data_IF_560953773017
#
_entry.id   IF_560953773017
#
_cell.length_a   1.000
_cell.length_b   1.000
_cell.length_c   1.000
_cell.angle_alpha   90.00
_cell.angle_beta   90.00
_cell.angle_gamma   90.00
#
_symmetry.space_group_name_H-M   'P 1'
#
loop_
_entity.id
_entity.type
_entity.pdbx_description
1 polymer ?
#
# COMPACT_ATOMS: atom_id res chain seq x y z
N UNK A 1 -1.34 7.25 -27.07
CA UNK A 1 -2.28 7.55 -26.01
C UNK A 1 -3.76 6.58 -25.78
N UNK A 2 -3.32 5.65 -25.19
CA UNK A 2 -4.42 4.95 -24.62
C UNK A 2 -4.73 4.99 -23.22
N UNK A 3 -5.65 5.59 -22.87
CA UNK A 3 -6.13 6.06 -21.11
C UNK A 3 -6.81 4.99 -20.60
N UNK A 4 -6.03 4.17 -19.58
CA UNK A 4 -6.69 2.64 -19.25
C UNK A 4 -8.25 3.07 -18.31
N UNK A 5 -9.45 2.86 -18.55
CA UNK A 5 -10.02 2.41 -17.90
C UNK A 5 -10.17 2.43 -16.47
N UNK A 6 -9.74 3.45 -15.75
CA UNK A 6 -9.62 3.68 -14.39
C UNK A 6 -11.05 3.72 -13.68
N UNK A 7 -12.21 4.09 -14.08
CA UNK A 7 -13.67 3.61 -13.93
C UNK A 7 -14.19 2.22 -13.76
N UNK A 8 -13.83 1.17 -14.69
CA UNK A 8 -14.27 0.07 -14.54
C UNK A 8 -14.02 -1.05 -13.75
N UNK A 9 -12.51 -0.68 -12.95
CA UNK A 9 -11.87 -1.42 -12.03
C UNK A 9 -12.53 -1.22 -10.48
N UNK A 10 -12.75 -0.08 -9.95
CA UNK A 10 -13.29 0.16 -9.43
C UNK A 10 -14.79 -0.09 -9.06
N UNK A 11 -15.80 -0.52 -9.93
CA UNK A 11 -17.23 -0.77 -9.51
C UNK A 11 -17.09 -2.38 -9.63
N UNK A 12 -16.21 -3.22 -10.60
CA UNK A 12 -15.75 -4.32 -10.15
C UNK A 12 -15.22 -4.75 -9.10
N UNK A 13 -14.24 -4.13 -8.19
CA UNK A 13 -13.48 -4.35 -7.15
C UNK A 13 -15.00 -4.44 -6.44
N UNK A 14 -15.81 -3.71 -6.13
CA UNK A 14 -16.70 -3.01 -4.94
C UNK A 14 -17.93 -4.18 -5.33
N UNK A 15 -18.37 -4.60 -6.07
CA UNK A 15 -18.95 -5.89 -6.69
C UNK A 15 -18.31 -7.12 -6.28
N UNK A 16 -17.34 -7.44 -6.40
CA UNK A 16 -16.82 -8.73 -5.94
C UNK A 16 -16.79 -8.97 -4.16
N UNK A 17 -16.36 -7.39 -3.78
CA UNK A 17 -16.36 -7.26 -2.44
C UNK A 17 -17.99 -7.61 -1.69
N UNK A 18 -18.78 -6.62 -2.30
CA UNK A 18 -20.35 -7.16 -2.21
C UNK A 18 -20.72 -8.52 -2.61
N UNK A 19 -20.38 -9.13 -3.11
CA UNK A 19 -20.81 -10.20 -3.63
C UNK A 19 -19.98 -11.21 -2.71
N UNK A 20 -18.44 -11.13 -2.34
CA UNK A 20 -17.72 -12.02 -1.05
C UNK A 20 -18.50 -11.60 -0.09
N UNK A 21 -18.51 -10.11 0.34
CA UNK A 21 -19.16 -10.43 2.07
C UNK A 21 -20.87 -10.86 2.10
N UNK A 22 -21.82 -10.87 0.76
CA UNK A 22 -22.98 -11.44 1.37
C UNK A 22 -23.30 -12.82 0.91
N UNK A 23 -22.42 -13.50 -0.23
CA UNK A 23 -22.37 -15.14 -0.80
C UNK A 23 -22.00 -15.91 0.60
N UNK A 24 -21.16 -15.54 1.38
CA UNK A 24 -20.38 -16.14 2.54
C UNK A 24 -19.17 -17.39 1.54
N UNK A 25 -18.65 -17.69 2.56
CA UNK A 25 -17.86 -18.91 1.51
C UNK A 25 -18.35 -20.19 0.86
N UNK A 26 -19.06 -20.09 -0.36
CA UNK A 26 -19.96 -21.20 -0.60
C UNK A 26 -18.70 -21.98 -1.66
N UNK A 27 -18.98 -23.30 -1.87
CA UNK A 27 -18.04 -24.42 -2.11
C UNK A 27 -17.45 -23.50 -3.91
N UNK A 28 -18.33 -22.84 -4.47
CA UNK A 28 -17.65 -22.37 -5.78
C UNK A 28 -16.47 -21.10 -5.55
N UNK A 29 -17.11 -20.13 -4.42
CA UNK A 29 -15.85 -19.38 -4.03
C UNK A 29 -14.85 -19.75 -3.87
N UNK A 30 -14.93 -20.84 -2.77
CA UNK A 30 -13.78 -21.51 -2.54
C UNK A 30 -12.81 -22.27 -3.86
N UNK A 31 -13.23 -22.47 -4.48
CA UNK A 31 -12.42 -23.39 -6.04
C UNK A 31 -12.30 -21.97 -6.41
N UNK A 32 -12.83 -21.10 -7.01
CA UNK A 32 -12.25 -19.95 -7.35
C UNK A 32 -11.05 -19.41 -7.36
N UNK A 33 -11.48 -19.07 -5.92
CA UNK A 33 -9.78 -18.44 -4.94
C UNK A 33 -8.91 -19.38 -5.06
N UNK A 34 -9.36 -20.65 -4.68
CA UNK A 34 -8.27 -21.76 -4.70
C UNK A 34 -7.17 -21.92 -6.02
N UNK A 35 -7.65 -21.76 -7.21
CA UNK A 35 -7.26 -21.68 -8.51
C UNK A 35 -6.59 -20.19 -9.05
N UNK A 36 -6.79 -19.15 -8.34
CA UNK A 36 -7.11 -17.74 -8.35
C UNK A 36 -5.47 -17.55 -7.12
N UNK A 37 -5.05 -17.67 -6.03
CA UNK A 37 -3.88 -17.43 -5.49
C UNK A 37 -2.87 -17.91 -6.17
N UNK A 38 -2.25 -19.21 -6.64
CA UNK A 38 -1.33 -19.57 -7.72
C UNK A 38 -1.23 -18.89 -8.61
N UNK A 39 -1.91 -18.10 -9.65
CA UNK A 39 -1.74 -17.38 -10.64
C UNK A 39 -1.25 -15.87 -9.75
N UNK A 40 -2.23 -15.09 -9.30
CA UNK A 40 -1.68 -14.20 -9.04
C UNK A 40 0.08 -14.45 -7.72
N UNK A 41 0.26 -15.25 -7.45
CA UNK A 41 1.53 -15.41 -7.21
C UNK A 41 2.45 -15.31 -8.07
N UNK A 42 1.95 -15.75 -9.43
CA UNK A 42 2.78 -16.08 -10.29
C UNK A 42 2.66 -14.66 -11.19
N UNK A 43 1.77 -14.46 -11.08
CA UNK A 43 1.94 -12.91 -11.57
C UNK A 43 2.77 -11.47 -11.22
N UNK A 44 2.86 -11.60 -9.51
CA UNK A 44 3.19 -10.88 -8.68
C UNK A 44 4.92 -11.40 -9.04
N UNK A 45 5.59 -12.63 -9.04
CA UNK A 45 6.81 -13.47 -9.66
C UNK A 45 7.48 -12.95 -10.91
N UNK A 46 6.36 -12.97 -11.59
CA UNK A 46 7.03 -12.64 -13.05
C UNK A 46 7.06 -10.91 -13.45
N UNK A 47 6.25 -9.91 -12.39
CA UNK A 47 6.28 -8.49 -12.53
C UNK A 47 7.78 -8.27 -11.52
N UNK A 48 8.25 -8.94 -10.18
CA UNK A 48 9.22 -8.39 -9.83
C UNK A 48 10.32 -9.40 -10.46
N UNK A 49 10.24 -10.63 -11.61
CA UNK A 49 11.42 -11.05 -12.20
C UNK A 49 11.76 -9.71 -13.48
N UNK A 50 11.06 -9.30 -14.21
CA UNK A 50 11.30 -8.57 -15.59
C UNK A 50 11.08 -7.33 -15.02
N UNK A 51 11.16 -6.54 -13.46
CA UNK A 51 11.41 -5.83 -13.03
C UNK A 51 12.89 -5.58 -12.40
N UNK A 52 13.25 -6.73 -11.53
CA UNK A 52 14.43 -7.34 -11.53
C UNK A 52 15.38 -7.31 -12.20
N UNK A 53 15.19 -7.76 -13.30
CA UNK A 53 16.43 -7.41 -14.47
C UNK A 53 16.75 -6.60 -15.14
N UNK A 54 16.02 -5.27 -15.26
CA UNK A 54 16.62 -3.99 -15.51
C UNK A 54 16.78 -3.33 -14.63
N UNK A 55 16.35 -3.48 -13.11
CA UNK A 55 16.65 -2.55 -11.94
C UNK A 55 18.01 -3.66 -11.18
N UNK A 56 18.29 -4.75 -11.18
CA UNK A 56 19.18 -5.25 -10.25
C UNK A 56 20.53 -5.87 -11.50
N UNK A 57 20.75 -4.93 -12.34
CA UNK A 57 21.60 -5.60 -13.43
C UNK A 57 23.26 -5.77 -13.51
N UNK A 58 23.53 -4.60 -12.14
CA UNK A 58 25.09 -4.71 -11.97
C UNK A 58 25.22 -5.19 -10.52
N UNK A 59 26.80 -6.14 -10.52
CA UNK A 59 26.82 -6.47 -9.16
C UNK A 59 26.66 -5.90 -7.70
N UNK A 60 26.84 -4.24 -7.99
CA UNK A 60 26.56 -3.49 -6.70
C UNK A 60 25.03 -3.39 -5.99
N UNK A 61 23.98 -3.40 -7.13
CA UNK A 61 22.81 -3.46 -7.35
C UNK A 61 21.90 -5.17 -6.99
N UNK A 62 22.53 -5.87 -7.13
CA UNK A 62 22.49 -7.34 -6.48
C UNK A 62 23.06 -7.25 -5.31
N UNK A 63 24.18 -6.87 -4.60
CA UNK A 63 24.18 -6.90 -3.87
C UNK A 63 23.34 -6.28 -2.60
N UNK A 64 23.11 -4.89 -2.92
CA UNK A 64 22.16 -3.84 -2.25
C UNK A 64 20.40 -5.09 -2.24
N UNK A 65 19.95 -5.49 -3.18
CA UNK A 65 18.90 -5.95 -3.34
C UNK A 65 18.71 -7.62 -2.67
N UNK A 66 19.80 -8.14 -2.48
CA UNK A 66 20.00 -9.46 -1.11
C UNK A 66 20.46 -8.62 -0.18
N UNK A 67 20.61 -7.53 0.32
CA UNK A 67 20.98 -7.20 2.03
C UNK A 67 19.46 -6.12 2.43
N UNK A 68 19.24 -5.58 0.81
CA UNK A 68 17.61 -5.21 1.74
C UNK A 68 16.64 -6.22 1.83
N UNK A 69 16.40 -7.18 0.90
CA UNK A 69 15.65 -8.33 1.33
C UNK A 69 16.51 -9.14 3.09
N UNK A 70 17.24 -9.28 2.88
CA UNK A 70 17.72 -9.92 4.86
C UNK A 70 17.50 -8.89 5.75
N UNK A 71 17.46 -7.58 5.55
CA UNK A 71 17.30 -6.68 6.50
C UNK A 71 15.63 -6.38 6.65
N UNK A 72 14.79 -6.92 5.84
CA UNK A 72 13.23 -6.83 5.40
C UNK A 72 12.85 -8.00 6.54
N UNK A 73 13.90 -9.49 6.41
CA UNK A 73 13.75 -10.19 7.42
C UNK A 73 14.05 -10.17 9.00
N UNK A 74 15.61 -9.47 9.02
CA UNK A 74 16.08 -9.92 10.06
C UNK A 74 16.02 -8.17 10.93
N UNK A 75 15.45 -7.64 10.65
CA UNK A 75 15.29 -6.10 11.39
C UNK A 75 14.10 -5.23 11.63
N UNK A 76 13.47 -4.81 12.26
CA UNK A 76 12.50 -3.73 12.82
C UNK A 76 12.86 -2.40 12.10
N UNK A 77 12.91 -2.00 10.94
CA UNK A 77 13.83 -0.82 10.54
C UNK A 77 12.73 -0.29 9.72
N UNK A 78 11.70 -1.52 9.28
CA UNK A 78 10.52 -1.05 8.50
C UNK A 78 10.94 -0.87 6.48
N UNK A 79 9.89 -0.94 5.91
CA UNK A 79 10.20 -0.98 4.53
C UNK A 79 10.51 0.43 4.46
N UNK A 80 10.10 1.35 4.98
CA UNK A 80 11.07 3.11 4.79
C UNK A 80 12.41 3.02 4.98
N UNK A 81 12.82 2.70 6.13
CA UNK A 81 14.48 2.35 6.80
C UNK A 81 15.25 2.01 6.01
N UNK A 82 14.81 1.00 5.55
CA UNK A 82 15.50 -0.22 4.54
C UNK A 82 15.79 0.49 3.44
N UNK A 83 14.90 1.37 2.46
CA UNK A 83 14.94 2.13 1.51
C UNK A 83 15.56 3.25 1.74
N UNK A 84 15.49 4.05 2.70
CA UNK A 84 16.64 5.13 3.01
C UNK A 84 18.09 4.50 3.23
N UNK A 85 18.42 3.46 3.77
CA UNK A 85 19.89 3.19 3.73
C UNK A 85 20.28 2.53 2.45
N UNK A 86 19.25 2.09 1.28
CA UNK A 86 19.93 1.74 0.10
C UNK A 86 20.06 2.88 -0.19
N UNK A 87 19.36 4.16 -0.20
CA UNK A 87 19.18 5.12 -1.09
C UNK A 87 20.60 5.52 -0.66
N UNK A 88 20.71 5.92 0.32
CA UNK A 88 22.34 6.17 1.12
C UNK A 88 23.25 5.32 0.37
N UNK A 89 23.00 3.93 0.29
CA UNK A 89 24.40 3.29 -0.17
C UNK A 89 24.62 3.40 -1.64
N UNK A 90 23.22 3.71 -2.51
CA UNK A 90 22.95 3.88 -3.90
C UNK A 90 23.88 5.44 -4.16
N UNK A 91 23.99 6.35 -3.16
CA UNK A 91 24.86 7.57 -3.39
C UNK A 91 26.31 7.27 -2.89
N UNK A 92 26.93 6.61 -2.09
CA UNK A 92 27.93 6.12 -1.59
C UNK A 92 28.80 5.31 -2.71
N UNK A 93 28.19 4.48 -3.64
CA UNK A 93 28.53 3.49 -4.47
C UNK A 93 28.53 4.41 -5.83
N UNK A 94 27.64 5.43 -6.38
CA UNK A 94 27.84 5.25 -7.70
C UNK A 94 28.09 7.70 -7.88
N UNK A 95 28.49 7.83 -6.16
CA UNK A 95 28.47 9.16 -6.51
C UNK A 95 29.66 10.28 -5.88
N UNK A 96 30.84 8.95 -5.63
CA UNK A 96 32.22 9.21 -4.99
C UNK A 96 31.86 10.04 -3.30
N UNK A 97 32.82 9.85 -2.33
CA UNK A 97 33.09 10.04 -1.36
C UNK A 97 32.69 11.21 -0.16
N UNK A 98 32.96 12.44 -1.21
CA UNK A 98 32.56 13.82 -0.63
C UNK A 98 31.30 14.31 -0.89
N UNK A 99 30.46 14.13 -2.04
CA UNK A 99 29.12 14.06 -1.74
C UNK A 99 28.08 13.16 -0.57
N UNK A 100 28.64 11.83 -0.51
CA UNK A 100 28.03 11.13 0.54
C UNK A 100 28.29 12.02 1.90
N UNK A 101 29.35 12.24 2.61
CA UNK A 101 29.29 12.78 3.88
C UNK A 101 28.71 13.95 3.86
N UNK A 102 28.66 14.65 2.68
CA UNK A 102 27.63 16.12 2.98
C UNK A 102 25.71 15.58 3.25
N UNK A 103 25.20 14.32 2.14
CA UNK A 103 24.33 13.69 2.35
C UNK A 103 23.88 13.51 3.12
N UNK A 104 25.28 12.34 4.03
CA UNK A 104 25.26 11.75 5.33
C UNK A 104 24.88 13.09 6.63
N UNK A 105 25.76 14.08 6.61
CA UNK A 105 25.48 15.15 7.51
C UNK A 105 24.14 15.65 7.07
N UNK A 106 23.66 15.88 6.20
CA UNK A 106 22.53 16.96 6.24
C UNK A 106 21.47 15.97 6.37
N UNK A 107 21.43 14.39 5.87
CA UNK A 107 20.39 13.60 6.34
C UNK A 107 20.55 13.59 8.19
N UNK A 108 21.60 13.55 8.51
CA UNK A 108 21.69 13.54 10.10
C UNK A 108 21.47 14.90 11.06
N UNK A 109 21.46 15.50 9.61
CA UNK A 109 21.37 17.22 11.05
C UNK A 109 19.15 17.05 10.62
N UNK A 110 18.66 16.62 9.73
CA UNK A 110 17.60 16.36 9.37
C UNK A 110 17.15 15.37 10.56
N UNK A 111 17.50 14.14 10.71
CA UNK A 111 17.35 13.24 11.77
C UNK A 111 17.23 13.87 13.12
N UNK A 112 18.28 14.71 13.36
CA UNK A 112 18.45 14.86 14.89
C UNK A 112 17.46 16.85 14.83
N UNK A 113 17.42 17.17 13.47
CA UNK A 113 16.34 18.37 13.81
C UNK A 113 14.51 17.98 14.26
N UNK A 114 14.87 16.45 13.03
CA UNK A 114 13.36 16.11 13.25
C UNK A 114 12.48 15.55 14.47
N UNK A 115 13.50 15.09 15.89
CA UNK A 115 13.13 14.98 17.13
C UNK A 115 12.63 16.31 17.91
N UNK A 116 13.67 17.57 17.76
CA UNK A 116 13.59 19.14 17.77
C UNK A 116 12.66 19.34 17.55
N UNK A 117 12.38 19.27 16.28
CA UNK A 117 10.95 20.00 15.39
C UNK A 117 9.78 19.27 16.09
N UNK A 118 9.67 17.93 16.18
CA UNK A 118 8.59 17.18 17.07
C UNK A 118 8.12 17.73 18.67
N UNK A 119 9.16 17.53 19.29
CA UNK A 119 9.55 17.78 20.37
C UNK A 119 8.78 19.67 20.86
N UNK A 120 9.36 20.27 19.57
CA UNK A 120 9.08 21.61 19.71
C UNK A 120 7.39 21.78 19.02
N UNK A 121 6.73 21.37 18.54
CA UNK A 121 5.70 21.00 18.13
C UNK A 121 4.63 20.37 19.02
N UNK A 122 5.28 19.58 19.77
CA UNK A 122 4.52 18.45 21.00
C UNK A 122 4.77 19.09 22.11
N UNK A 123 5.69 20.19 22.36
CA UNK A 123 5.73 21.40 23.45
C UNK A 123 4.74 22.58 22.98
N UNK A 124 4.58 22.67 21.80
CA UNK A 124 3.48 23.51 21.43
C UNK A 124 1.93 22.79 22.27
N UNK A 125 1.90 22.35 22.99
CA UNK A 125 0.86 22.51 23.74
C UNK A 125 -0.44 23.07 22.11
N UNK A 126 -1.29 22.62 21.77
CA UNK A 126 -2.72 22.84 20.65
C UNK A 126 -2.79 23.43 21.97
N UNK A 127 -2.99 25.06 22.68
CA UNK A 127 -3.29 25.51 23.80
C UNK A 127 -4.45 24.38 24.25
N UNK A 128 -4.69 23.90 26.04
CA UNK A 128 -5.97 23.43 25.87
C UNK A 128 -6.53 24.57 26.60
N UNK A 129 -6.72 25.67 26.30
CA UNK A 129 -7.55 26.40 26.10
C UNK A 129 -8.88 26.03 25.45
N UNK A 130 -9.88 25.35 26.25
CA UNK A 130 -11.32 25.16 26.44
C UNK A 130 -12.15 25.98 25.20
N UNK A 131 -11.81 25.89 24.28
CA UNK A 131 -12.67 25.70 22.91
C UNK A 131 -13.46 24.31 22.81
N UNK A 132 -14.56 24.64 23.60
CA UNK A 132 -15.28 23.21 22.95
C UNK A 132 -15.23 23.46 21.64
N UNK A 133 -15.23 22.67 20.56
CA UNK A 133 -15.61 22.90 19.27
C UNK A 133 -16.90 23.10 19.51
N UNK A 134 -17.48 24.09 19.20
CA UNK A 134 -19.35 24.05 19.24
C UNK A 134 -19.70 23.38 17.93
N UNK A 135 -20.78 23.06 17.97
CA UNK A 135 -21.25 21.98 16.67
C UNK A 135 -20.68 22.73 15.45
N UNK A 136 -19.99 22.11 14.78
CA UNK A 136 -19.08 22.61 13.42
C UNK A 136 -20.38 23.80 12.96
N UNK A 137 -20.14 25.20 13.11
CA UNK A 137 -21.26 25.49 12.61
C UNK A 137 -21.09 25.47 10.98
N UNK A 138 -19.74 25.70 10.63
CA UNK A 138 -19.24 25.74 9.41
C UNK A 138 -18.38 25.08 8.88
N UNK A 139 -18.24 24.38 7.37
CA UNK A 139 -17.87 23.94 6.71
C UNK A 139 -15.91 23.92 6.87
N UNK A 140 -15.60 25.21 7.01
CA UNK A 140 -14.31 25.78 6.95
C UNK A 140 -13.74 25.01 8.19
N UNK A 141 -14.01 24.95 9.49
CA UNK A 141 -13.93 23.71 10.60
C UNK A 141 -13.18 23.03 10.17
N UNK A 142 -13.91 21.75 8.99
CA UNK A 142 -14.14 20.54 8.56
C UNK A 142 -12.74 20.84 7.84
N UNK A 143 -12.57 21.99 6.98
CA UNK A 143 -11.44 21.54 6.23
C UNK A 143 -10.19 22.10 7.17
N UNK A 144 -10.13 23.09 8.27
CA UNK A 144 -8.92 22.82 8.62
C UNK A 144 -8.40 21.77 9.31
N UNK A 145 -9.68 21.52 10.12
CA UNK A 145 -9.29 20.14 10.73
C UNK A 145 -8.27 19.38 10.17
N UNK A 146 -8.81 18.78 8.78
CA UNK A 146 -8.60 17.24 7.65
C UNK A 146 -7.54 17.67 6.92
N UNK A 147 -7.46 19.11 6.84
CA UNK A 147 -5.79 19.97 6.64
C UNK A 147 -4.48 19.67 6.96
N UNK A 148 -5.05 20.06 9.05
CA UNK A 148 -3.81 19.41 9.65
C UNK A 148 -3.41 18.38 9.22
N UNK A 149 -4.62 17.18 9.89
CA UNK A 149 -4.76 15.86 9.68
C UNK A 149 -3.77 15.18 8.47
N UNK A 150 -4.20 15.98 7.68
CA UNK A 150 -3.49 15.26 6.54
C UNK A 150 -1.76 15.86 6.07
N UNK A 151 -1.69 17.38 6.84
CA UNK A 151 -0.17 17.60 6.59
C UNK A 151 0.79 17.41 7.83
N UNK A 152 -0.13 16.96 8.57
CA UNK A 152 0.87 16.48 9.97
C UNK A 152 1.22 14.85 10.17
N UNK A 153 0.52 14.34 10.15
CA UNK A 153 0.43 12.65 10.03
C UNK A 153 1.61 12.02 9.53
N UNK A 154 2.98 12.34 9.90
CA UNK A 154 4.15 11.68 9.21
C UNK A 154 4.58 10.48 10.14
N UNK A 155 3.49 9.23 9.61
CA UNK A 155 3.51 7.98 10.31
C UNK A 155 2.77 6.70 9.60
N UNK A 156 2.34 7.13 8.62
CA UNK A 156 1.35 5.79 8.28
C UNK A 156 -0.33 5.90 8.11
N UNK A 157 -1.07 5.00 7.64
CA UNK A 157 -2.93 4.68 8.34
C UNK A 157 -2.77 4.99 9.49
N UNK A 158 -2.09 4.01 10.62
CA UNK A 158 -2.78 3.98 11.82
C UNK A 158 -2.25 5.15 12.82
N UNK A 159 -1.42 5.93 12.75
CA UNK A 159 -1.22 6.82 13.38
C UNK A 159 -1.76 7.88 13.21
N UNK A 160 -2.76 8.30 11.89
CA UNK A 160 -3.80 8.95 11.39
C UNK A 160 -4.97 8.52 11.91
N UNK A 161 -5.37 7.06 11.99
CA UNK A 161 -6.77 6.99 12.80
C UNK A 161 -6.69 6.68 14.23
N UNK A 162 -5.60 6.76 14.89
CA UNK A 162 -5.17 6.98 16.40
C UNK A 162 -5.25 8.62 16.51
N UNK A 163 -4.79 9.71 15.98
CA UNK A 163 -5.33 11.03 16.02
C UNK A 163 -6.60 11.76 15.64
N UNK A 164 -7.22 10.71 14.69
CA UNK A 164 -8.71 11.01 14.45
C UNK A 164 -9.44 10.70 15.47
N UNK A 165 -9.30 9.90 16.12
CA UNK A 165 -10.14 8.80 17.15
C UNK A 165 -9.68 9.65 18.44
N UNK A 166 -8.82 10.20 19.30
CA UNK A 166 -8.53 10.94 19.79
C UNK A 166 -9.37 12.42 19.59
N UNK A 167 -9.40 12.74 18.74
CA UNK A 167 -9.66 14.19 18.59
C UNK A 167 -11.30 14.23 18.31
N UNK A 168 -11.83 13.18 17.45
CA UNK A 168 -13.10 13.11 17.06
C UNK A 168 -14.15 12.48 18.08
N UNK A 169 -13.68 11.60 18.63
CA UNK A 169 -14.34 10.39 19.80
C UNK A 169 -14.10 11.28 21.07
N UNK A 170 -12.73 11.72 21.31
CA UNK A 170 -12.73 11.88 22.51
C UNK A 170 -12.68 13.37 23.19
N UNK A 171 -12.26 14.27 22.28
CA UNK A 171 -12.25 16.22 22.67
C UNK A 171 -13.41 16.65 22.51
N UNK A 172 -13.66 16.08 20.83
CA UNK A 172 -15.12 17.11 20.15
C UNK A 172 -16.40 16.43 20.28
N UNK A 173 -16.19 15.03 20.68
CA UNK A 173 -17.16 14.32 20.46
C UNK A 173 -18.44 14.35 19.54
N UNK A 174 -17.74 14.19 18.21
CA UNK A 174 -18.25 14.54 16.97
C UNK A 174 -18.96 12.77 16.37
N UNK A 175 -18.13 12.22 16.98
CA UNK A 175 -18.81 10.41 16.63
C UNK A 175 -18.79 10.07 17.99
N UNK A 176 -19.48 8.84 18.59
CA UNK A 176 -19.46 8.14 18.50
C UNK A 176 -18.04 6.67 19.09
N UNK A 177 -17.86 6.22 19.83
CA UNK A 177 -16.69 5.31 19.45
C UNK A 177 -17.09 4.14 18.73
N UNK A 178 -18.29 3.51 18.32
CA UNK A 178 -19.27 2.97 17.98
C UNK A 178 -19.00 3.38 16.43
N UNK A 179 -19.62 4.70 16.00
CA UNK A 179 -19.76 5.24 14.84
C UNK A 179 -18.17 5.54 14.15
N UNK A 180 -17.72 5.43 14.97
CA UNK A 180 -15.66 5.74 14.59
C UNK A 180 -15.81 4.39 14.00
N UNK A 181 -15.73 3.24 14.84
CA UNK A 181 -15.68 1.87 14.44
C UNK A 181 -16.50 1.46 13.36
N UNK A 182 -17.51 1.94 13.21
CA UNK A 182 -17.97 1.74 11.88
C UNK A 182 -17.74 1.71 10.46
N UNK A 183 -17.34 3.59 10.85
CA UNK A 183 -16.47 4.00 9.62
C UNK A 183 -15.40 3.17 9.27
N UNK A 184 -14.10 3.22 10.05
CA UNK A 184 -12.96 2.72 10.26
C UNK A 184 -13.58 1.22 9.21
N UNK A 185 -14.27 0.75 9.86
CA UNK A 185 -14.54 -0.85 9.08
C UNK A 185 -14.88 -0.44 7.84
N UNK A 186 -15.93 0.41 7.22
CA UNK A 186 -15.94 0.86 6.02
C UNK A 186 -14.94 1.13 5.16
N UNK A 187 -14.36 2.06 6.00
CA UNK A 187 -12.88 2.53 4.90
C UNK A 187 -11.54 1.49 4.90
N UNK A 188 -11.82 0.07 5.44
CA UNK A 188 -10.75 -1.13 5.57
C UNK A 188 -11.45 -1.57 4.03
N UNK A 189 -12.60 -1.55 3.33
CA UNK A 189 -13.41 -1.97 2.14
C UNK A 189 -12.85 -1.49 1.01
N UNK A 190 -12.02 0.04 1.11
CA UNK A 190 -12.14 0.41 -0.12
C UNK A 190 -10.17 0.67 -0.55
N UNK A 191 -9.94 0.79 -1.32
CA UNK A 191 -8.40 1.56 -1.80
C UNK A 191 -7.94 2.82 -0.62
N UNK A 192 -7.20 2.94 0.13
CA UNK A 192 -7.35 4.11 0.69
C UNK A 192 -8.02 4.56 1.82
N UNK A 193 -8.16 3.59 3.22
CA UNK A 193 -9.18 3.32 4.00
C UNK A 193 -9.47 5.16 4.84
N UNK A 194 -8.09 5.73 4.85
CA UNK A 194 -8.06 6.88 5.71
C UNK A 194 -8.88 7.85 4.67
N UNK A 195 -9.26 7.82 3.17
CA UNK A 195 -10.11 8.94 2.16
C UNK A 195 -11.22 8.48 2.94
N UNK A 196 -11.76 7.47 3.08
CA UNK A 196 -13.28 6.85 3.57
C UNK A 196 -13.50 7.67 4.82
N UNK A 197 -12.64 7.18 5.93
CA UNK A 197 -12.71 7.76 7.00
C UNK A 197 -12.59 9.46 7.14
N UNK A 198 -11.92 9.85 6.32
CA UNK A 198 -12.15 10.99 6.51
C UNK A 198 -13.43 12.05 6.26
N UNK A 199 -13.91 11.22 4.99
CA UNK A 199 -15.52 11.02 4.04
C UNK A 199 -16.71 11.14 5.33
N UNK A 200 -16.50 9.52 5.63
CA UNK A 200 -17.77 9.25 6.71
C UNK A 200 -17.48 10.32 7.57
N UNK A 201 -16.48 10.84 8.16
CA UNK A 201 -16.77 11.71 9.30
C UNK A 201 -17.07 13.22 8.94
N UNK A 202 -16.81 13.44 7.74
CA UNK A 202 -17.21 14.50 7.26
C UNK A 202 -18.60 14.46 6.85
N UNK A 203 -18.99 13.79 6.61
CA UNK A 203 -20.39 13.35 6.01
C UNK A 203 -21.68 13.17 7.31
N UNK A 204 -20.85 12.35 8.47
CA UNK A 204 -21.75 12.72 9.63
C UNK A 204 -21.69 14.31 10.59
N UNK A 205 -20.86 14.56 10.22
CA UNK A 205 -21.00 16.41 10.57
C UNK A 205 -21.87 17.62 9.57
N UNK A 206 -21.52 17.24 8.22
CA UNK A 206 -22.48 18.22 7.58
C UNK A 206 -22.66 17.69 6.09
N UNK A 207 -22.94 16.72 6.40
CA UNK A 207 -23.87 15.87 5.22
C UNK A 207 -22.29 15.68 3.46
N UNK A 208 -23.24 15.84 2.85
CA UNK A 208 -22.36 15.60 1.81
C UNK A 208 -21.51 16.30 1.45
N UNK A 209 -21.69 17.76 1.85
CA UNK A 209 -20.68 19.13 1.69
C UNK A 209 -19.42 18.68 3.00
N UNK A 210 -19.91 18.30 3.87
CA UNK A 210 -18.87 18.05 4.94
C UNK A 210 -18.02 16.57 4.07
N UNK A 211 -18.49 15.86 3.79
CA UNK A 211 -18.09 14.71 3.29
C UNK A 211 -16.93 14.62 1.99
N UNK A 212 -17.09 15.77 1.05
CA UNK A 212 -16.20 16.27 0.15
C UNK A 212 -15.52 16.90 0.72
N UNK A 213 -15.71 18.16 1.45
CA UNK A 213 -14.72 19.54 2.04
C UNK A 213 -13.55 18.41 3.12
N UNK A 214 -14.17 17.31 4.25
CA UNK A 214 -13.42 16.24 4.89
C UNK A 214 -12.10 15.51 3.63
N UNK A 215 -12.63 14.96 2.69
CA UNK A 215 -11.80 14.21 2.17
C UNK A 215 -11.09 15.31 1.44
N UNK A 216 -11.18 16.01 0.75
CA UNK A 216 -10.28 17.30 -0.25
C UNK A 216 -9.42 17.65 0.23
N UNK A 217 -9.51 18.19 2.24
CA UNK A 217 -8.78 18.99 2.62
C UNK A 217 -7.74 17.82 3.49
N UNK A 218 -8.10 16.79 3.80
CA UNK A 218 -7.04 15.02 3.94
C UNK A 218 -6.03 15.44 3.04
N UNK A 219 -6.35 15.07 1.76
CA UNK A 219 -5.45 15.06 0.94
C UNK A 219 -4.52 16.37 0.10
N UNK A 220 -5.14 17.57 0.49
CA UNK A 220 -4.62 19.12 -0.02
C UNK A 220 -3.23 19.25 0.06
N UNK A 221 -2.67 18.79 1.26
CA UNK A 221 -1.55 18.81 1.90
C UNK A 221 -0.23 18.31 1.13
N UNK A 222 -0.75 17.22 0.55
CA UNK A 222 0.07 16.26 0.01
C UNK A 222 0.51 16.53 -1.53
N UNK A 223 -1.10 16.90 -1.87
CA UNK A 223 -1.52 17.11 -3.50
C UNK A 223 -0.53 18.48 -3.68
N UNK A 224 -0.87 19.26 -3.04
CA UNK A 224 0.04 20.67 -3.42
C UNK A 224 1.40 20.57 -2.97
N UNK A 225 2.28 19.66 -1.99
CA UNK A 225 3.65 19.11 -1.99
C UNK A 225 3.94 19.01 -3.05
N UNK A 226 3.44 17.88 -3.73
CA UNK A 226 3.96 17.15 -4.89
C UNK A 226 3.69 17.87 -6.38
N UNK A 227 2.30 18.78 -6.45
CA UNK A 227 2.34 19.67 -7.14
C UNK A 227 3.98 20.59 -7.20
N UNK A 228 3.81 21.36 -6.54
CA UNK A 228 5.16 21.92 -5.80
C UNK A 228 5.83 21.60 -6.24
N UNK A 229 6.66 20.07 -6.16
CA UNK A 229 7.77 19.56 -6.56
C UNK A 229 7.70 18.96 -8.04
N UNK A 230 6.31 18.81 -8.94
CA UNK A 230 6.48 18.54 -10.15
C UNK A 230 7.33 19.07 -11.05
N UNK A 231 7.39 20.40 -11.20
CA UNK A 231 8.19 21.41 -11.96
C UNK A 231 9.58 21.41 -12.02
N UNK A 232 9.80 20.66 -10.52
CA UNK A 232 11.77 20.70 -9.88
C UNK A 232 11.78 19.14 -9.90
N UNK A 233 10.82 17.86 -10.70
CA UNK A 233 11.01 16.58 -10.52
C UNK A 233 11.89 16.73 -11.70
N UNK A 234 11.58 17.15 -13.05
CA UNK A 234 12.28 16.60 -13.99
C UNK A 234 14.54 17.17 -13.87
N UNK A 235 14.57 18.17 -13.08
CA UNK A 235 15.81 18.73 -12.87
C UNK A 235 16.48 17.65 -11.57
N UNK A 236 15.61 17.73 -10.55
CA UNK A 236 16.08 16.65 -9.97
C UNK A 236 16.95 15.28 -9.98
N UNK A 237 15.47 15.08 -11.00
CA UNK A 237 16.31 13.31 -12.01
C UNK A 237 17.40 13.52 -12.89
N UNK A 238 17.75 14.87 -13.47
CA UNK A 238 19.05 14.90 -13.92
C UNK A 238 19.99 15.32 -12.90
N UNK A 239 20.36 15.59 -11.68
CA UNK A 239 21.09 15.01 -10.40
C UNK A 239 21.53 14.02 -10.53
N UNK A 240 23.20 13.72 -10.67
CA UNK A 240 23.58 12.70 -10.71
C UNK A 240 23.74 11.94 -9.36
N UNK A 241 23.73 12.65 -8.36
CA UNK A 241 23.14 12.13 -6.91
C UNK A 241 21.81 11.56 -6.68
N UNK A 242 20.97 11.89 -7.18
CA UNK A 242 19.28 11.70 -7.34
C UNK A 242 18.99 9.98 -8.30
N UNK A 243 19.88 10.05 -8.86
CA UNK A 243 20.27 8.70 -9.73
C UNK A 243 20.97 7.83 -9.38
N UNK A 244 21.68 8.15 -8.54
CA UNK A 244 22.40 7.18 -7.71
C UNK A 244 21.50 6.46 -6.43
N UNK A 245 20.68 7.58 -5.66
CA UNK A 245 19.77 6.98 -4.35
C UNK A 245 18.82 5.91 -5.19
N UNK A 246 18.12 6.64 -6.74
CA UNK A 246 17.32 5.74 -7.34
C UNK A 246 17.90 4.18 -7.94
N UNK A 247 19.26 4.35 -8.08
CA UNK A 247 20.01 3.10 -8.43
C UNK A 247 20.20 2.03 -7.23
N UNK A 248 20.42 2.77 -5.86
CA UNK A 248 20.04 1.97 -4.81
C UNK A 248 18.60 1.37 -4.45
N UNK A 249 17.57 2.21 -4.33
CA UNK A 249 16.26 2.13 -3.47
C UNK A 249 15.74 1.02 -4.63
N UNK A 250 16.46 0.83 -6.52
CA UNK A 250 15.35 0.42 -7.16
C UNK A 250 15.75 -0.77 -6.94
N UNK A 251 16.87 -1.54 -7.13
CA UNK A 251 16.86 -2.89 -6.71
C UNK A 251 16.51 -3.61 -4.93
N UNK A 252 16.56 -2.61 -4.14
CA UNK A 252 16.46 -2.95 -2.73
C UNK A 252 14.71 -3.36 -2.67
N UNK A 253 13.86 -2.16 -3.22
CA UNK A 253 12.53 -2.83 -3.76
C UNK A 253 12.03 -4.27 -3.66
N UNK A 254 12.94 -4.59 -5.27
CA UNK A 254 12.71 -5.67 -5.89
C UNK A 254 12.98 -6.93 -4.70
N UNK A 255 14.68 -6.64 -3.85
CA UNK A 255 14.78 -7.54 -3.04
C UNK A 255 13.21 -7.81 -1.74
N UNK A 256 13.02 -6.68 -1.36
CA UNK A 256 12.35 -6.53 -0.21
C UNK A 256 10.39 -7.19 -1.36
N UNK A 257 10.43 -6.90 -2.33
CA UNK A 257 9.46 -7.30 -2.49
C UNK A 257 9.09 -8.93 -3.25
N UNK A 258 10.91 -9.22 -3.26
CA UNK A 258 10.96 -11.06 -3.44
C UNK A 258 10.86 -11.76 -2.05
N UNK A 259 11.41 -11.09 -0.99
CA UNK A 259 11.02 -11.94 0.36
C UNK A 259 9.29 -11.91 0.57
N UNK A 260 8.54 -10.40 0.44
CA UNK A 260 7.18 -10.58 0.86
C UNK A 260 6.81 -11.97 -0.49
N UNK A 261 7.25 -12.34 -1.75
CA UNK A 261 6.40 -13.45 -2.13
C UNK A 261 6.55 -14.62 -2.13
N UNK A 262 7.99 -14.40 -1.19
CA UNK A 262 8.16 -16.09 -0.49
C UNK A 262 7.46 -16.25 0.75
N UNK A 263 7.30 -15.36 1.38
CA UNK A 263 6.34 -15.23 2.21
C UNK A 263 4.81 -15.51 2.28
N UNK A 264 3.82 -14.87 1.28
CA UNK A 264 2.94 -15.47 0.86
C UNK A 264 2.96 -16.71 -0.10
N UNK A 265 4.25 -16.90 -0.86
CA UNK A 265 3.82 -18.59 -1.24
C UNK A 265 3.37 -19.85 -0.41
N UNK A 266 3.54 -19.98 0.75
CA UNK A 266 2.71 -21.12 1.65
C UNK A 266 1.43 -21.03 1.54
N UNK A 267 0.69 -19.94 1.53
CA UNK A 267 -0.65 -19.45 1.69
C UNK A 267 -1.21 -19.56 0.20
N UNK A 268 -0.30 -19.07 -0.91
CA UNK A 268 -0.93 -18.84 -2.17
C UNK A 268 -0.79 -20.57 -2.81
N UNK A 269 0.19 -21.40 -2.79
CA UNK A 269 0.50 -22.57 -3.20
C UNK A 269 0.38 -23.89 -2.35
N UNK A 270 -0.74 -24.18 -1.78
CA UNK A 270 -0.67 -24.97 -0.49
C UNK A 270 0.00 -26.60 -0.64
N UNK A 271 -0.39 -27.17 -2.15
CA UNK A 271 -0.47 -28.21 -2.17
C UNK A 271 0.01 -28.84 -3.84
N UNK A 272 0.68 -29.77 -4.20
CA UNK A 272 1.15 -30.03 -4.95
C UNK A 272 0.62 -29.86 -6.43
N UNK A 273 -1.15 -29.95 -6.92
CA UNK A 273 -2.24 -29.38 -7.63
C UNK A 273 -1.50 -27.86 -8.21
N UNK A 274 -1.62 -26.60 -6.65
CA UNK A 274 -1.62 -25.56 -7.03
C UNK A 274 -0.25 -25.26 -7.83
N UNK A 275 1.27 -26.13 -6.81
CA UNK A 275 2.27 -25.84 -7.60
C UNK A 275 2.23 -25.95 -9.33
N UNK A 276 1.46 -27.00 -9.84
CA UNK A 276 1.09 -27.17 -11.26
C UNK A 276 0.65 -26.36 -12.27
N UNK A 277 -0.43 -25.61 -11.34
CA UNK A 277 -1.19 -23.95 -11.80
C UNK A 277 0.04 -23.11 -12.17
N UNK A 278 0.63 -22.76 -10.62
CA UNK A 278 1.31 -21.73 -10.49
C UNK A 278 2.67 -21.88 -11.98
N UNK A 279 3.46 -23.21 -11.90
CA UNK A 279 4.47 -23.39 -13.23
C UNK A 279 3.71 -23.08 -14.44
N UNK A 280 2.44 -23.53 -14.51
CA UNK A 280 1.68 -23.33 -15.95
C UNK A 280 1.81 -21.87 -16.20
N UNK A 281 1.19 -21.32 -15.19
CA UNK A 281 0.52 -19.56 -15.30
C UNK A 281 2.08 -19.35 -15.60
N UNK A 282 3.15 -19.23 -14.86
CA UNK A 282 4.67 -18.52 -14.60
C UNK A 282 4.93 -18.79 -16.52
N UNK A 283 4.63 -20.00 -17.02
CA UNK A 283 5.53 -20.39 -18.06
C UNK A 283 4.91 -19.77 -19.24
N UNK A 284 3.10 -19.86 -19.26
CA UNK A 284 2.47 -19.15 -19.86
C UNK A 284 2.82 -17.66 -20.26
N UNK A 285 3.06 -16.81 -18.99
CA UNK A 285 3.20 -15.59 -18.76
C UNK A 285 4.62 -15.00 -19.37
N UNK A 286 5.43 -15.98 -19.22
CA UNK A 286 6.93 -16.00 -20.02
C UNK A 286 7.05 -15.95 -21.37
N UNK A 287 5.98 -16.81 -21.95
CA UNK A 287 5.96 -16.99 -23.36
C UNK A 287 4.96 -15.98 -23.69
N UNK A 288 3.92 -15.19 -23.15
CA UNK A 288 2.95 -14.54 -23.83
C UNK A 288 2.82 -13.29 -23.53
N UNK A 289 2.23 -12.53 -24.14
CA UNK A 289 2.42 -10.66 -24.11
C UNK A 289 0.95 -10.74 -22.98
N UNK A 290 0.39 -11.33 -22.85
CA UNK A 290 -0.89 -11.79 -22.27
C UNK A 290 -1.29 -10.84 -21.11
N UNK A 291 -2.80 -9.87 -20.93
CA UNK A 291 -2.75 -9.30 -19.97
C UNK A 291 -3.15 -10.11 -19.04
N UNK A 292 -2.58 -9.80 -17.93
CA UNK A 292 -2.88 -10.01 -16.16
C UNK A 292 -4.14 -10.98 -16.25
N UNK A 293 -5.12 -9.72 -16.87
CA UNK A 293 -6.62 -9.90 -16.30
C UNK A 293 -7.41 -11.40 -17.35
N UNK A 294 -6.55 -11.89 -18.09
CA UNK A 294 -6.91 -13.37 -18.75
C UNK A 294 -6.20 -14.32 -18.25
N UNK A 295 -5.38 -14.27 -17.37
CA UNK A 295 -4.66 -15.38 -16.64
C UNK A 295 -5.49 -15.27 -15.27
N UNK A 296 -6.02 -14.57 -14.47
CA UNK A 296 -6.46 -14.61 -13.30
C UNK A 296 -8.29 -14.75 -13.40
N UNK A 297 -8.92 -14.43 -14.89
CA UNK A 297 -9.95 -15.19 -15.46
C UNK A 297 -10.02 -16.95 -15.30
N UNK A 298 -8.41 -17.24 -16.21
CA UNK A 298 -8.43 -18.60 -16.30
C UNK A 298 -8.23 -19.46 -15.27
N UNK A 299 -7.16 -19.15 -14.14
CA UNK A 299 -7.08 -19.45 -12.90
C UNK A 299 -8.58 -19.68 -12.43
N UNK A 300 -9.01 -18.92 -12.17
CA UNK A 300 -10.61 -18.82 -11.16
C UNK A 300 -11.10 -19.83 -12.09
N UNK A 301 -11.23 -19.95 -13.35
CA UNK A 301 -12.04 -20.97 -13.81
C UNK A 301 -11.62 -22.35 -14.03
N UNK A 302 -10.25 -22.50 -13.59
CA UNK A 302 -9.36 -23.95 -13.31
C UNK A 302 -9.81 -23.97 -11.88
N UNK A 303 -9.75 -23.41 -10.97
CA UNK A 303 -10.59 -23.35 -9.22
C UNK A 303 -11.23 -23.91 -9.30
N UNK A 304 -12.49 -23.54 -9.92
CA UNK A 304 -13.83 -23.84 -10.30
C UNK A 304 -14.16 -24.72 -10.65
N UNK A 305 -13.63 -25.65 -12.16
CA UNK A 305 -13.92 -27.02 -12.31
C UNK A 305 -13.43 -27.82 -11.73
N UNK A 306 -12.18 -27.70 -10.64
CA UNK A 306 -11.56 -28.70 -10.38
C UNK A 306 -12.23 -29.14 -8.74
N UNK A 307 -13.13 -28.17 -8.16
CA UNK A 307 -13.67 -28.12 -7.47
C UNK A 307 -15.34 -28.99 -7.77
N UNK A 308 -15.74 -29.25 -8.78
CA UNK A 308 -17.14 -29.46 -9.30
C UNK A 308 -16.27 -31.05 -9.79
N UNK A 309 -15.37 -31.30 -9.87
CA UNK A 309 -14.22 -32.74 -10.42
C UNK A 309 -14.44 -33.31 -9.11
N UNK A 310 -14.01 -32.76 -7.65
CA UNK A 310 -13.89 -33.45 -6.58
C UNK A 310 -14.88 -33.73 -5.60
N UNK A 311 -16.33 -32.80 -6.48
CA UNK A 311 -17.21 -33.14 -5.65
C UNK A 311 -18.21 -34.44 -6.09
N UNK A 312 -17.53 -34.88 -6.97
CA UNK A 312 -17.99 -36.45 -7.90
C UNK A 312 -17.96 -37.40 -6.64
N UNK A 313 -18.37 -38.22 -5.60
CA UNK A 313 -18.02 -39.00 -4.98
C UNK A 313 -17.65 -40.60 -5.60
N UNK A 314 -16.18 -40.76 -5.45
CA UNK A 314 -15.73 -41.64 -5.64
C UNK A 314 -16.52 -42.62 -5.04
N UNK A 315 -17.30 -43.37 -5.90
CA UNK A 315 -18.22 -44.38 -6.12
C UNK A 315 -17.10 -46.14 -5.87
N UNK A 316 -16.17 -45.94 -4.55
CA UNK A 316 -15.03 -47.12 -4.14
C UNK A 316 -15.80 -47.39 -3.60
N UNK A 317 -16.99 -48.04 -3.14
CA UNK A 317 -17.72 -48.65 -2.09
C UNK A 317 -18.81 -49.20 -1.73
N UNK A 318 -19.16 -49.98 -2.90
CA UNK A 318 -20.56 -51.23 -2.62
C UNK A 318 -20.07 -52.31 -3.71
N UNK A 319 -19.73 -53.20 -3.26
CA UNK A 319 -19.88 -54.55 -4.18
C UNK A 319 -18.67 -55.47 -3.90
N UNK A 320 -18.44 -56.33 -3.09
CA UNK A 320 -18.15 -57.75 -3.27
C UNK A 320 -16.62 -58.11 -2.52
#
# INVERSE_FOLDING_TARGET
MHAPDGGVGSWAMLLLAIAYASLGVSPIVRGALYGLGPVVLAIFAMAVYRLGRSAASTVPQVVIAVLAALASIATPLGIAGILILSGAAGVLLYHGRKLVTVIAVAAAVVIALVPVVWWSMSSSSVPAAAARVPRPESLMDIARYFFKVGAFTVGGGLTMIAFIQDQIVGESGWLTAREFIDGLALGQFTPGPLLMVAAYVGYKIAGLAGAGVAAGAAFLPSFAMMLAILPALDRFRKLAWMRAVMRGMGPAVIGILAVSLVRLAPYAVPDRVSIGIFAVALVLMSLTQLSAFRFVIGGAIVGVVRTWVSAVPRLSGVGG
#
